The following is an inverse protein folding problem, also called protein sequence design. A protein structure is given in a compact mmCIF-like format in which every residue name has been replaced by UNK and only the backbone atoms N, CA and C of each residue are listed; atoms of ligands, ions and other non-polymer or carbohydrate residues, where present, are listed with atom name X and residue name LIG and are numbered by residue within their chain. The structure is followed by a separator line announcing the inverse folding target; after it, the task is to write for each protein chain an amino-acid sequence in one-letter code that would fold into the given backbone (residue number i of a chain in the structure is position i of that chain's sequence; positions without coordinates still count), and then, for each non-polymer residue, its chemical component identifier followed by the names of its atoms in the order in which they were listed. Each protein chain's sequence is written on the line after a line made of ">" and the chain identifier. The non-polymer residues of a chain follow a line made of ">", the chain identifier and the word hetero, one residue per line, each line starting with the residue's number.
data_IF_158505947885
#
_entry.id   IF_158505947885
#
_cell.length_a   1.000
_cell.length_b   1.000
_cell.length_c   1.000
_cell.angle_alpha   90.00
_cell.angle_beta   90.00
_cell.angle_gamma   90.00
#
_symmetry.space_group_name_H-M   'P 1'
#
loop_
_entity.id
_entity.type
_entity.pdbx_description
1 polymer ?
#
# COMPACT_ATOMS: atom_id res chain seq x y z
N UNK A 1 16.57 -12.17 2.04
CA UNK A 1 15.44 -13.11 2.80
C UNK A 1 14.47 -13.71 2.20
N UNK A 2 13.84 -14.94 2.23
CA UNK A 2 12.98 -15.22 1.80
C UNK A 2 11.96 -15.07 2.41
N UNK A 3 10.78 -14.65 1.77
CA UNK A 3 9.16 -14.74 2.51
C UNK A 3 8.22 -15.74 1.93
N UNK A 4 7.30 -16.57 2.28
CA UNK A 4 6.34 -17.64 2.10
C UNK A 4 5.02 -16.71 2.09
N UNK A 5 4.28 -17.00 0.96
CA UNK A 5 2.70 -16.57 1.57
C UNK A 5 2.02 -17.03 0.76
N UNK A 6 0.95 -17.10 1.31
CA UNK A 6 -0.21 -18.03 0.82
C UNK A 6 -1.71 -17.58 1.36
N UNK A 7 -2.45 -16.92 0.24
CA UNK A 7 -3.54 -16.56 0.64
C UNK A 7 -4.63 -17.12 -0.04
N UNK A 8 -5.84 -17.13 0.69
CA UNK A 8 -6.75 -17.98 0.25
C UNK A 8 -8.35 -17.06 0.36
N UNK A 9 -9.54 -16.92 -0.58
CA UNK A 9 -10.10 -15.90 -0.47
C UNK A 9 -11.22 -16.45 -1.22
N UNK A 10 -12.70 -16.60 -1.00
CA UNK A 10 -14.34 -16.81 -1.20
C UNK A 10 -15.17 -15.73 -1.81
N UNK A 11 -15.51 -15.57 -2.78
CA UNK A 11 -16.66 -14.30 -3.20
C UNK A 11 -18.20 -15.19 -3.61
N UNK A 12 -18.95 -14.61 -3.29
CA UNK A 12 -20.41 -14.92 -3.88
C UNK A 12 -21.09 -13.88 -4.65
N UNK A 13 -21.55 -14.02 -5.59
CA UNK A 13 -22.64 -13.23 -6.41
C UNK A 13 -24.03 -13.60 -6.78
N UNK A 14 -24.94 -12.55 -6.82
CA UNK A 14 -26.07 -13.71 -7.28
C UNK A 14 -26.80 -13.41 -8.72
N UNK A 15 -25.74 -12.36 -9.42
CA UNK A 15 -26.00 -12.05 -10.93
C UNK A 15 -24.25 -12.16 -11.15
N UNK A 16 -24.38 -12.59 -12.96
CA UNK A 16 -23.28 -12.20 -13.62
C UNK A 16 -22.43 -10.56 -12.97
N UNK A 17 -20.77 -10.64 -12.74
CA UNK A 17 -20.14 -9.38 -12.42
C UNK A 17 -19.00 -9.32 -12.82
N UNK A 18 -18.69 -8.23 -13.46
CA UNK A 18 -16.90 -8.57 -13.86
C UNK A 18 -16.18 -7.56 -12.30
N UNK A 19 -15.11 -8.60 -12.09
CA UNK A 19 -14.35 -7.97 -10.63
C UNK A 19 -12.34 -7.86 -11.25
N UNK A 20 -12.57 -6.99 -10.38
CA UNK A 20 -10.63 -6.37 -11.16
C UNK A 20 -9.80 -6.90 -9.45
N UNK A 21 -9.73 -8.16 -9.47
CA UNK A 21 -8.79 -8.31 -8.19
C UNK A 21 -7.20 -8.11 -8.34
N UNK A 22 -6.92 -7.72 -7.32
CA UNK A 22 -4.97 -7.11 -7.21
C UNK A 22 -4.35 -7.85 -5.41
N UNK A 23 -3.80 -9.15 -6.34
CA UNK A 23 -3.18 -9.61 -4.79
C UNK A 23 -1.80 -10.56 -5.23
N UNK A 24 -1.65 -10.91 -6.14
CA UNK A 24 -0.33 -11.69 -6.86
C UNK A 24 0.54 -10.18 -6.47
N UNK A 25 1.69 -10.95 -5.89
CA UNK A 25 2.96 -10.41 -5.31
C UNK A 25 4.26 -9.86 -6.57
N UNK A 26 4.00 -8.66 -6.70
CA UNK A 26 4.79 -8.20 -7.68
C UNK A 26 6.48 -8.42 -7.99
N UNK A 27 6.75 -8.88 -9.35
CA UNK A 27 8.77 -9.01 -9.47
C UNK A 27 8.76 -7.83 -9.58
N UNK A 28 9.87 -7.34 -9.20
CA UNK A 28 10.42 -6.36 -9.36
C UNK A 28 12.15 -6.08 -8.53
N UNK A 29 12.84 -5.44 -9.32
CA UNK A 29 14.13 -4.70 -9.03
C UNK A 29 14.61 -5.31 -7.12
N UNK A 30 13.80 -4.75 -6.36
CA UNK A 30 14.01 -4.87 -5.20
C UNK A 30 13.28 -6.34 -4.28
N UNK A 31 12.89 -6.84 -5.19
CA UNK A 31 12.39 -8.34 -4.66
C UNK A 31 11.61 -9.13 -6.16
N UNK A 32 12.25 -10.72 -6.10
CA UNK A 32 12.41 -11.36 -6.90
C UNK A 32 11.70 -12.71 -6.42
N UNK A 33 10.51 -12.62 -7.15
CA UNK A 33 9.30 -13.75 -7.35
C UNK A 33 10.16 -14.99 -7.89
N UNK A 34 10.73 -16.13 -6.92
CA UNK A 34 10.83 -17.59 -6.78
C UNK A 34 10.22 -18.19 -7.38
N UNK A 35 8.87 -18.17 -6.65
CA UNK A 35 8.08 -19.38 -7.37
C UNK A 35 6.60 -18.62 -6.83
N UNK A 36 5.37 -19.12 -7.76
CA UNK A 36 3.97 -18.47 -7.75
C UNK A 36 3.00 -19.47 -8.31
N UNK A 37 2.21 -19.74 -7.47
CA UNK A 37 1.37 -20.42 -8.25
C UNK A 37 -0.26 -20.12 -7.59
N UNK A 38 -1.43 -19.45 -8.79
CA UNK A 38 -2.30 -18.99 -8.79
C UNK A 38 -3.67 -20.06 -9.06
N UNK A 39 -4.54 -20.13 -8.18
CA UNK A 39 -5.68 -20.89 -8.72
C UNK A 39 -6.75 -19.91 -8.61
N UNK A 40 -7.95 -19.89 -9.47
CA UNK A 40 -9.00 -19.69 -9.84
C UNK A 40 -10.45 -20.63 -9.94
N UNK A 41 -11.02 -20.81 -9.18
CA UNK A 41 -12.11 -21.57 -9.15
C UNK A 41 -13.22 -21.11 -10.46
N UNK A 42 -14.08 -21.73 -10.80
CA UNK A 42 -14.95 -21.39 -11.79
C UNK A 42 -15.58 -19.62 -12.77
N UNK A 43 -14.21 -18.84 -13.13
CA UNK A 43 -14.49 -17.96 -13.55
C UNK A 43 -14.91 -18.20 -15.32
N UNK A 44 -16.03 -17.63 -15.59
CA UNK A 44 -16.18 -17.76 -17.09
C UNK A 44 -15.33 -16.84 -18.00
N UNK A 45 -14.52 -15.93 -17.29
CA UNK A 45 -13.35 -15.45 -18.39
C UNK A 45 -12.22 -14.90 -17.29
N UNK A 46 -11.21 -15.15 -16.92
CA UNK A 46 -9.90 -14.75 -16.53
C UNK A 46 -8.82 -14.29 -17.30
N UNK A 47 -8.85 -12.53 -17.03
CA UNK A 47 -7.06 -12.06 -17.51
C UNK A 47 -6.77 -11.11 -16.62
N UNK A 48 -4.84 -11.58 -16.67
CA UNK A 48 -3.88 -10.56 -16.20
C UNK A 48 -3.32 -9.75 -16.56
N UNK A 49 -3.46 -8.65 -16.28
CA UNK A 49 -3.25 -7.12 -16.74
C UNK A 49 -2.20 -6.63 -16.12
N UNK A 50 -1.22 -5.95 -16.58
CA UNK A 50 -0.38 -4.79 -15.76
C UNK A 50 -0.98 -3.89 -14.93
N UNK A 51 -0.80 -3.50 -13.57
CA UNK A 51 -0.88 -2.73 -12.71
C UNK A 51 -0.24 -1.75 -12.70
N UNK A 52 -0.51 -0.47 -11.47
CA UNK A 52 0.00 0.90 -11.80
C UNK A 52 1.49 0.84 -11.81
N UNK A 53 2.20 1.90 -12.97
CA UNK A 53 3.32 1.45 -12.67
C UNK A 53 4.31 0.30 -12.97
N UNK A 54 3.49 -0.61 -13.77
CA UNK A 54 3.92 -2.00 -13.95
C UNK A 54 4.68 -2.85 -12.70
N UNK A 55 4.28 -2.12 -11.34
CA UNK A 55 4.42 -2.67 -10.00
C UNK A 55 3.15 -4.01 -10.14
N UNK A 56 3.48 -5.07 -10.26
CA UNK A 56 2.35 -6.23 -9.96
C UNK A 56 1.24 -6.30 -11.19
N UNK A 57 0.12 -7.02 -10.76
CA UNK A 57 -0.98 -7.00 -11.55
C UNK A 57 -2.44 -6.48 -11.15
N UNK A 58 -2.98 -6.95 -12.04
CA UNK A 58 -4.43 -7.04 -11.65
C UNK A 58 -5.11 -8.02 -12.28
N UNK A 59 -6.59 -9.19 -11.91
CA UNK A 59 -7.02 -10.13 -12.27
C UNK A 59 -8.62 -9.66 -12.85
N UNK A 60 -8.79 -9.48 -14.11
CA UNK A 60 -10.05 -9.55 -14.53
C UNK A 60 -10.24 -10.99 -14.61
N UNK A 61 -11.91 -11.19 -13.87
CA UNK A 61 -12.41 -12.18 -13.41
C UNK A 61 -14.12 -11.91 -13.81
N UNK A 62 -14.71 -12.68 -14.84
CA UNK A 62 -15.88 -12.47 -14.67
C UNK A 62 -16.80 -14.13 -14.34
N UNK A 63 -17.45 -13.87 -13.29
CA UNK A 63 -17.90 -14.67 -12.47
C UNK A 63 -19.43 -14.62 -12.23
N UNK A 64 -20.45 -15.79 -12.11
CA UNK A 64 -21.45 -15.83 -11.59
C UNK A 64 -21.35 -17.14 -10.54
N UNK A 65 -22.44 -16.29 -9.35
CA UNK A 65 -22.48 -17.47 -8.17
C UNK A 65 -21.04 -17.46 -7.31
N UNK A 66 -20.75 -18.20 -6.74
CA UNK A 66 -19.31 -18.70 -5.81
C UNK A 66 -18.23 -18.84 -6.95
N UNK A 67 -17.17 -18.19 -6.80
CA UNK A 67 -15.85 -17.90 -6.87
C UNK A 67 -14.75 -18.22 -5.98
N UNK A 68 -13.32 -18.65 -5.98
CA UNK A 68 -12.77 -19.01 -5.24
C UNK A 68 -11.33 -18.61 -5.47
N UNK A 69 -10.33 -17.96 -4.95
CA UNK A 69 -9.12 -17.82 -5.71
C UNK A 69 -7.86 -18.75 -4.64
N UNK A 70 -6.91 -19.50 -4.82
CA UNK A 70 -5.72 -19.59 -4.28
C UNK A 70 -4.29 -19.30 -4.69
N UNK A 71 -3.83 -18.44 -3.39
CA UNK A 71 -2.11 -17.64 -4.20
C UNK A 71 -1.35 -18.10 -3.33
N UNK A 72 -0.22 -19.01 -3.81
CA UNK A 72 1.03 -19.42 -2.66
C UNK A 72 2.13 -18.90 -3.71
N UNK A 73 3.42 -17.88 -2.94
CA UNK A 73 4.08 -17.49 -3.53
C UNK A 73 5.60 -17.34 -2.82
N UNK A 74 7.05 -17.84 -3.09
CA UNK A 74 7.78 -17.36 -2.71
C UNK A 74 8.55 -16.37 -2.86
N UNK A 75 9.32 -15.23 -2.25
CA UNK A 75 9.87 -14.07 -2.81
C UNK A 75 10.82 -14.05 -1.51
N UNK A 76 12.01 -13.43 -2.67
CA UNK A 76 13.07 -13.05 -1.66
C UNK A 76 13.41 -11.48 -2.07
N UNK A 77 13.84 -11.05 -0.81
CA UNK A 77 13.77 -9.53 -0.85
C UNK A 77 15.06 -9.55 -0.76
N UNK A 78 15.17 -8.03 -1.44
CA UNK A 78 16.67 -7.43 -1.94
C UNK A 78 16.35 -6.02 -1.10
N UNK A 79 15.37 -5.17 -1.15
CA UNK A 79 15.32 -4.22 -0.66
C UNK A 79 16.68 -4.05 0.33
N UNK A 80 17.32 -2.38 -0.10
CA UNK A 80 18.39 -2.24 1.18
C UNK A 80 17.58 -1.31 1.88
N UNK A 81 17.43 -1.14 2.97
CA UNK A 81 16.66 -0.51 4.21
C UNK A 81 17.81 0.38 4.60
N UNK A 82 17.79 2.16 4.33
CA UNK A 82 17.98 3.07 4.76
C UNK A 82 17.61 3.71 5.87
N UNK A 83 18.46 4.44 6.01
CA UNK A 83 17.68 5.09 7.64
C UNK A 83 16.79 6.38 7.08
N UNK A 84 15.75 6.93 7.90
CA UNK A 84 14.79 7.85 7.05
C UNK A 84 15.33 9.49 7.28
N UNK A 85 15.59 9.31 8.74
CA UNK A 85 16.50 10.75 8.94
C UNK A 85 17.87 11.16 8.56
N UNK A 86 18.35 9.95 7.59
CA UNK A 86 19.53 10.25 7.06
C UNK A 86 19.41 10.85 5.64
N UNK A 87 18.23 10.49 4.73
CA UNK A 87 17.53 11.10 4.10
C UNK A 87 17.14 12.53 3.79
N UNK A 88 17.13 13.51 2.16
CA UNK A 88 16.77 14.78 2.79
C UNK A 88 15.84 14.64 1.61
N UNK A 89 14.87 16.17 1.78
CA UNK A 89 14.13 16.10 0.69
C UNK A 89 14.95 16.92 -0.57
N UNK A 90 14.06 16.50 -1.55
CA UNK A 90 14.36 17.29 -3.00
C UNK A 90 13.60 18.63 -3.32
N UNK A 91 14.76 19.30 -3.55
CA UNK A 91 13.55 20.70 -4.04
C UNK A 91 12.94 20.37 -5.52
N UNK A 92 11.62 20.98 -5.30
CA UNK A 92 10.34 20.33 -6.34
C UNK A 92 11.19 20.55 -7.96
N UNK A 93 11.83 21.48 -7.95
CA UNK A 93 12.26 21.76 -9.47
C UNK A 93 13.17 20.74 -9.76
N UNK A 94 14.06 20.22 -8.58
CA UNK A 94 14.80 18.86 -8.94
C UNK A 94 14.22 17.57 -8.72
N UNK A 95 13.21 17.60 -8.97
CA UNK A 95 12.38 16.38 -8.44
C UNK A 95 12.33 15.58 -9.90
N UNK A 96 12.58 14.05 -10.41
CA UNK A 96 12.41 13.26 -11.47
C UNK A 96 11.00 13.10 -11.82
N UNK A 97 10.68 13.11 -12.89
CA UNK A 97 9.48 13.12 -13.59
C UNK A 97 8.51 11.99 -12.94
N UNK A 98 8.99 11.06 -12.70
CA UNK A 98 8.47 9.74 -12.14
C UNK A 98 7.51 9.81 -10.67
N UNK A 99 8.22 10.25 -9.42
CA UNK A 99 7.42 10.82 -8.43
C UNK A 99 6.50 11.72 -8.39
N UNK A 100 6.06 12.69 -9.76
CA UNK A 100 5.78 14.31 -9.49
C UNK A 100 4.66 14.05 -9.06
N UNK A 101 3.36 12.88 -10.10
CA UNK A 101 2.20 12.87 -9.74
C UNK A 101 1.59 12.40 -8.17
N UNK A 102 2.58 11.84 -7.40
CA UNK A 102 2.61 11.32 -6.17
C UNK A 102 2.72 12.22 -5.38
N UNK A 103 2.90 13.75 -5.49
CA UNK A 103 2.59 15.02 -4.75
C UNK A 103 0.99 15.40 -4.84
N UNK A 104 0.64 15.15 -5.79
CA UNK A 104 -0.98 15.83 -6.03
C UNK A 104 -2.02 15.28 -5.10
N UNK A 105 -3.15 15.53 -5.11
CA UNK A 105 -4.43 14.97 -4.31
C UNK A 105 -5.05 13.72 -5.13
N UNK A 106 -5.69 12.61 -4.17
CA UNK A 106 -6.11 11.33 -4.78
C UNK A 106 -7.30 11.53 -3.99
N UNK A 107 -8.04 10.50 -4.31
CA UNK A 107 -9.77 10.46 -3.72
C UNK A 107 -9.71 10.23 -1.70
N UNK A 108 -8.43 9.54 -1.43
CA UNK A 108 -8.43 9.50 0.03
C UNK A 108 -7.66 9.94 0.36
N UNK A 109 -6.76 10.99 -0.44
CA UNK A 109 -5.73 11.44 0.10
C UNK A 109 -5.78 13.17 0.02
N UNK A 110 -6.25 13.43 0.03
CA UNK A 110 -6.59 15.49 0.30
C UNK A 110 -5.80 16.06 0.86
N UNK A 111 -4.71 16.03 0.24
CA UNK A 111 -3.37 16.87 0.90
C UNK A 111 -3.20 18.06 1.34
N UNK A 112 -4.15 19.41 0.35
CA UNK A 112 -4.03 20.40 -0.15
C UNK A 112 -4.84 21.01 1.57
N UNK A 113 -5.35 20.01 2.15
CA UNK A 113 -6.45 20.44 3.59
C UNK A 113 -5.34 20.52 5.13
N UNK A 114 -3.56 20.01 4.50
CA UNK A 114 -2.91 19.76 5.97
C UNK A 114 -2.18 20.77 5.28
N UNK A 115 -1.67 21.38 4.77
CA UNK A 115 -0.27 22.34 5.03
C UNK A 115 0.23 22.58 5.89
N UNK A 116 -1.16 23.76 6.52
CA UNK A 116 -0.68 24.49 7.65
C UNK A 116 -0.92 23.89 8.71
N UNK A 117 -1.14 23.20 9.09
CA UNK A 117 -1.15 21.42 9.94
C UNK A 117 0.14 21.38 9.79
N UNK A 118 0.65 20.55 9.27
CA UNK A 118 2.37 20.11 8.89
C UNK A 118 3.22 20.85 8.98
N UNK A 119 3.50 22.37 8.83
CA UNK A 119 3.74 23.63 9.13
C UNK A 119 4.11 23.47 10.84
N UNK A 120 2.99 23.65 11.55
CA UNK A 120 3.01 24.05 12.81
C UNK A 120 2.88 22.75 13.67
N UNK A 121 2.69 21.49 13.45
CA UNK A 121 3.13 20.19 13.90
C UNK A 121 4.06 19.64 14.16
N UNK A 122 4.71 19.51 12.83
CA UNK A 122 6.67 19.27 12.59
C UNK A 122 7.44 20.34 12.01
N UNK A 123 7.14 21.51 12.56
CA UNK A 123 8.16 22.69 12.71
C UNK A 123 9.57 22.56 12.75
N UNK A 124 10.35 22.55 11.85
CA UNK A 124 11.99 22.38 12.33
C UNK A 124 12.59 21.03 12.10
N UNK A 125 11.50 20.28 11.58
CA UNK A 125 11.90 18.83 10.72
C UNK A 125 11.89 19.48 8.99
N UNK A 126 12.64 18.35 8.55
CA UNK A 126 12.47 18.06 6.91
C UNK A 126 13.12 16.93 6.27
N UNK A 127 12.50 16.27 4.84
CA UNK A 127 13.24 15.28 4.40
C UNK A 127 12.57 14.28 5.58
N UNK A 128 13.94 13.18 5.46
CA UNK A 128 13.19 12.20 5.91
C UNK A 128 13.24 12.05 7.28
N UNK A 129 13.82 13.39 8.07
CA UNK A 129 13.50 13.28 9.24
C UNK A 129 11.79 14.17 10.02
N UNK A 130 11.22 14.61 8.62
CA UNK A 130 10.01 14.91 8.67
C UNK A 130 9.18 13.86 8.58
N UNK A 131 9.51 12.49 7.59
CA UNK A 131 8.54 11.41 7.27
C UNK A 131 8.80 11.08 8.52
N UNK A 132 9.98 10.47 9.01
CA UNK A 132 9.93 9.62 10.55
C UNK A 132 8.84 10.75 11.72
N UNK A 133 9.22 11.74 11.99
CA UNK A 133 8.01 12.67 12.83
C UNK A 133 6.58 12.59 12.44
N UNK A 134 6.02 12.45 11.18
CA UNK A 134 4.83 11.93 10.72
C UNK A 134 4.20 10.82 10.99
N UNK A 135 5.01 9.69 10.86
CA UNK A 135 5.11 8.46 11.19
C UNK A 135 4.87 7.96 12.48
N UNK A 136 5.50 8.52 13.62
CA UNK A 136 5.80 8.75 15.19
C UNK A 136 4.32 9.27 15.43
N UNK A 137 3.89 10.90 14.87
CA UNK A 137 2.74 11.09 15.17
C UNK A 137 2.00 10.29 14.86
N UNK A 138 1.59 9.88 13.57
CA UNK A 138 0.07 8.84 13.13
C UNK A 138 0.25 7.48 14.39
N UNK A 139 1.42 7.11 14.45
CA UNK A 139 1.03 5.80 15.29
C UNK A 139 1.12 6.23 16.79
N UNK A 140 0.90 7.46 17.22
CA UNK A 140 1.22 7.87 18.57
C UNK A 140 -0.40 8.16 18.77
N UNK A 141 -1.24 9.25 17.48
CA UNK A 141 -2.23 9.53 17.72
C UNK A 141 -3.38 8.56 17.26
N UNK A 142 -3.26 7.40 16.54
CA UNK A 142 -4.32 6.82 16.14
C UNK A 142 -4.85 5.42 16.88
N UNK A 143 -6.19 5.17 16.97
CA UNK A 143 -6.02 3.83 17.29
C UNK A 143 -6.37 2.85 16.47
N UNK A 144 -5.46 1.75 16.03
CA UNK A 144 -6.05 0.76 15.25
C UNK A 144 -7.68 -0.44 15.72
N UNK A 145 -8.28 -0.04 15.10
CA UNK A 145 -9.66 -0.63 15.67
C UNK A 145 -10.52 -1.11 14.10
N UNK A 146 -10.29 -2.36 14.06
CA UNK A 146 -11.16 -3.33 12.83
C UNK A 146 -12.57 -2.50 12.81
N UNK A 147 -13.23 -2.68 11.48
CA UNK A 147 -14.97 -1.91 11.68
C UNK A 147 -14.75 -0.69 12.42
N UNK A 148 -13.65 0.08 12.37
CA UNK A 148 -13.83 1.28 12.46
C UNK A 148 -14.11 2.74 11.62
N UNK A 149 -13.39 1.91 9.81
CA UNK A 149 -13.80 2.19 8.94
C UNK A 149 -14.35 1.40 7.71
N UNK A 150 -14.60 2.03 6.62
CA UNK A 150 -15.38 1.43 5.41
C UNK A 150 -14.48 2.01 4.13
N UNK A 151 -15.36 1.59 3.03
CA UNK A 151 -14.55 1.85 1.96
C UNK A 151 -14.47 3.53 1.34
N UNK A 152 -15.40 4.28 2.13
CA UNK A 152 -15.52 5.68 1.38
C UNK A 152 -14.35 6.54 2.61
N UNK A 153 -14.22 5.89 3.61
CA UNK A 153 -13.28 6.62 4.25
C UNK A 153 -12.15 7.12 4.06
N UNK A 154 -11.78 8.76 3.77
CA UNK A 154 -10.96 8.96 3.82
C UNK A 154 -9.55 9.49 4.84
N UNK A 155 -8.19 10.23 4.26
CA UNK A 155 -7.69 10.26 5.53
C UNK A 155 -8.00 11.49 6.16
N UNK A 156 -8.75 12.67 5.84
CA UNK A 156 -9.66 13.79 6.35
C UNK A 156 -10.20 13.28 7.71
N UNK A 157 -11.51 12.40 6.98
CA UNK A 157 -12.22 11.41 8.14
C UNK A 157 -11.44 11.00 9.16
N UNK A 158 -10.16 10.06 8.77
CA UNK A 158 -9.31 9.62 9.79
C UNK A 158 -8.84 10.46 10.76
N UNK A 159 -8.26 11.45 10.13
CA UNK A 159 -7.90 12.60 10.74
C UNK A 159 -8.54 12.96 11.99
N UNK A 160 -9.89 13.39 11.81
CA UNK A 160 -11.13 13.60 12.64
C UNK A 160 -11.30 12.69 13.92
N UNK A 161 -11.29 11.17 13.59
CA UNK A 161 -11.52 10.20 13.96
C UNK A 161 -10.58 9.59 15.10
N UNK A 162 -9.26 9.52 14.53
CA UNK A 162 -8.03 9.16 15.58
C UNK A 162 -7.99 7.70 15.65
N UNK A 163 -8.84 6.80 14.94
CA UNK A 163 -8.59 5.42 14.60
C UNK A 163 -9.23 5.31 13.04
N UNK A 164 -8.80 3.46 12.97
CA UNK A 164 -8.98 3.02 11.30
C UNK A 164 -7.69 1.64 11.44
N UNK A 165 -7.72 1.50 10.19
CA UNK A 165 -7.07 0.50 9.97
C UNK A 165 -5.63 0.64 9.10
N UNK A 166 -4.81 -0.42 8.74
CA UNK A 166 -4.17 0.17 7.94
C UNK A 166 -3.78 0.73 6.58
N UNK A 167 -4.81 0.51 6.25
CA UNK A 167 -5.25 1.57 5.02
C UNK A 167 -5.72 2.91 5.36
N UNK A 168 -6.18 3.17 6.81
CA UNK A 168 -6.52 4.64 7.02
C UNK A 168 -5.09 5.40 7.27
N UNK A 169 -4.36 4.33 8.26
CA UNK A 169 -2.74 4.71 8.74
C UNK A 169 -1.83 4.93 7.39
N UNK A 170 -1.95 4.28 6.24
CA UNK A 170 -1.06 4.56 5.13
C UNK A 170 -2.03 5.68 4.15
N UNK A 171 -3.04 6.03 4.41
CA UNK A 171 -3.66 7.30 3.76
C UNK A 171 -3.40 8.32 4.55
N UNK A 172 -3.36 8.43 5.71
CA UNK A 172 -2.92 9.65 6.45
C UNK A 172 -1.36 9.81 6.35
N UNK A 173 -0.12 9.08 6.54
CA UNK A 173 1.32 9.04 6.44
C UNK A 173 1.36 9.53 4.60
N UNK A 174 0.48 9.12 3.99
CA UNK A 174 0.50 9.47 2.27
C UNK A 174 0.63 11.39 2.34
N UNK A 175 -0.68 11.23 2.77
CA UNK A 175 -1.40 13.10 3.01
C UNK A 175 -0.47 13.91 3.77
N UNK A 176 0.17 13.48 4.65
CA UNK A 176 0.70 14.50 5.23
C UNK A 176 2.39 14.35 5.03
N UNK A 177 2.28 13.36 4.35
CA UNK A 177 4.10 13.61 3.21
C UNK A 177 3.89 14.34 2.20
N UNK A 178 2.71 14.28 1.22
CA UNK A 178 2.27 14.63 0.74
C UNK A 178 1.97 16.51 0.67
N UNK A 179 1.55 16.70 2.04
CA UNK A 179 1.21 18.05 2.72
C UNK A 179 2.65 19.00 2.76
N UNK A 180 3.82 18.04 3.12
CA UNK A 180 5.03 18.29 3.68
C UNK A 180 5.68 18.44 1.84
N UNK A 181 5.23 18.59 0.64
CA UNK A 181 6.13 18.35 -0.98
C UNK A 181 6.59 17.27 -0.86
N UNK A 182 6.40 16.32 0.04
CA UNK A 182 7.41 14.73 -0.34
C UNK A 182 6.66 13.91 -1.27
N UNK A 183 6.93 13.79 -1.92
CA UNK A 183 6.41 12.53 -3.26
C UNK A 183 5.83 11.33 -2.59
N UNK A 184 4.51 10.94 -2.20
CA UNK A 184 4.03 9.45 -1.71
C UNK A 184 3.35 8.79 -1.61
N UNK A 185 3.04 7.79 -2.32
CA UNK A 185 2.15 6.70 -2.54
C UNK A 185 1.95 5.25 -1.56
N UNK A 186 0.70 4.86 -1.84
CA UNK A 186 -0.17 4.16 -1.10
C UNK A 186 0.35 2.49 -1.96
N UNK A 187 0.75 1.67 -0.55
CA UNK A 187 1.35 0.03 -1.19
C UNK A 187 0.40 -0.81 -0.54
N UNK A 188 0.38 -1.22 -1.31
CA UNK A 188 -0.60 -2.85 -1.16
C UNK A 188 0.44 -3.90 -0.77
N UNK A 189 0.30 -4.56 0.20
CA UNK A 189 1.48 -5.46 0.42
C UNK A 189 1.23 -6.74 1.49
N UNK A 190 1.95 -7.83 1.80
CA UNK A 190 1.92 -8.35 2.90
C UNK A 190 3.32 -8.47 3.52
N UNK A 191 2.84 -8.94 5.03
CA UNK A 191 3.83 -8.65 6.11
C UNK A 191 3.90 -9.83 6.55
N UNK A 192 4.85 -10.35 7.52
CA UNK A 192 4.74 -11.85 8.40
C UNK A 192 3.90 -11.10 9.91
N UNK A 193 4.20 -9.89 10.44
CA UNK A 193 3.72 -9.52 11.55
C UNK A 193 2.50 -8.84 11.75
N UNK A 194 1.98 -8.95 10.65
CA UNK A 194 0.57 -8.02 10.59
C UNK A 194 -0.58 -9.11 11.37
N UNK A 195 -1.36 -8.47 12.24
CA UNK A 195 -2.16 -9.55 13.77
C UNK A 195 -3.46 -8.55 13.52
N UNK A 196 -4.68 -9.59 13.40
CA UNK A 196 -4.67 -10.76 12.93
C UNK A 196 -3.98 -10.82 11.64
N UNK A 197 -3.47 -11.62 11.36
CA UNK A 197 -2.72 -12.24 9.91
C UNK A 197 -3.77 -11.81 8.58
N UNK A 198 -3.71 -10.77 7.97
CA UNK A 198 -3.98 -10.10 6.65
C UNK A 198 -3.56 -9.08 5.47
N UNK A 199 -4.36 -9.31 5.03
CA UNK A 199 -3.16 -7.74 3.78
C UNK A 199 -3.35 -7.06 4.57
N UNK A 200 -1.35 -6.03 3.84
CA UNK A 200 -1.32 -4.88 4.55
C UNK A 200 -1.49 -3.88 3.69
N UNK A 201 -1.48 -2.91 4.25
CA UNK A 201 -1.25 -1.10 3.90
C UNK A 201 -0.48 -0.44 4.15
N UNK A 202 0.93 0.18 3.53
CA UNK A 202 1.65 0.92 4.13
C UNK A 202 1.95 1.74 3.12
N UNK A 203 2.34 3.19 3.22
CA UNK A 203 3.02 4.37 2.41
C UNK A 203 4.66 3.94 2.16
N UNK A 204 4.72 4.77 0.91
CA UNK A 204 6.42 4.85 0.31
C UNK A 204 6.17 6.09 0.00
N UNK A 205 7.79 6.77 0.62
CA UNK A 205 7.90 7.90 0.48
C UNK A 205 9.01 8.29 -0.89
N UNK A 206 9.04 9.31 -1.62
CA UNK A 206 10.28 9.53 -2.33
C UNK A 206 11.52 10.74 -1.59
N UNK A 207 12.11 10.15 -1.36
CA UNK A 207 13.61 11.10 -0.73
C UNK A 207 14.82 11.29 -1.41
N UNK A 208 15.48 12.13 -1.21
CA UNK A 208 17.12 12.41 -1.92
C UNK A 208 17.68 11.08 -1.13
N UNK A 209 18.36 10.32 -1.93
CA UNK A 209 19.62 9.79 -1.47
C UNK A 209 20.80 9.94 -2.56
N UNK A 210 21.69 10.67 -1.86
CA UNK A 210 23.10 11.13 -2.33
C UNK A 210 23.63 10.03 -3.27
N UNK A 211 23.41 8.74 -2.66
CA UNK A 211 24.28 7.24 -2.92
C UNK A 211 23.06 7.20 -4.82
N UNK A 212 22.09 7.37 -4.92
CA UNK A 212 20.84 7.03 -5.63
C UNK A 212 21.43 7.89 -6.97
N UNK A 213 21.66 7.40 -8.24
CA UNK A 213 21.91 7.92 -9.64
C UNK A 213 20.78 8.45 -9.95
N UNK A 214 19.88 9.56 -10.06
CA UNK A 214 18.26 9.88 -10.71
C UNK A 214 17.74 10.47 -9.74
N UNK A 215 18.49 10.90 -8.75
CA UNK A 215 17.36 12.17 -7.70
C UNK A 215 17.72 11.59 -5.98
N UNK A 216 16.95 10.39 -6.43
CA UNK A 216 16.40 9.76 -5.19
C UNK A 216 15.57 7.99 -4.90
N UNK A 217 15.11 7.95 -3.73
CA UNK A 217 15.12 6.59 -3.26
C UNK A 217 13.59 6.62 -2.46
N UNK A 218 13.19 5.30 -3.22
CA UNK A 218 11.59 5.25 -2.41
C UNK A 218 11.30 4.29 -1.19
N UNK A 219 11.26 4.61 0.14
CA UNK A 219 11.30 4.32 1.08
C UNK A 219 9.92 3.62 2.03
N UNK A 220 9.63 3.13 2.02
CA UNK A 220 8.50 2.15 3.28
C UNK A 220 8.50 2.88 4.08
N UNK A 221 7.11 3.01 4.86
CA UNK A 221 6.94 3.84 6.02
C UNK A 221 5.19 3.14 6.61
N UNK A 222 5.75 2.04 7.60
CA UNK A 222 4.81 1.69 8.16
C UNK A 222 3.73 2.43 9.36
N UNK A 223 2.57 3.05 9.81
CA UNK A 223 2.45 3.44 11.56
C UNK A 223 2.17 2.89 12.01
N UNK A 224 1.28 2.00 11.76
CA UNK A 224 0.43 0.55 12.56
C UNK A 224 1.83 0.22 13.17
N UNK A 225 3.27 -0.21 12.89
CA UNK A 225 4.31 -0.96 13.76
C UNK A 225 4.28 -1.91 13.51
N UNK A 226 3.36 -2.83 12.56
CA UNK A 226 3.06 -4.24 12.27
C UNK A 226 3.94 -4.81 10.61
N UNK A 227 4.35 -3.82 10.31
CA UNK A 227 5.69 -4.40 9.26
C UNK A 227 6.76 -3.73 9.23
N UNK A 228 7.81 -4.49 8.91
CA UNK A 228 9.13 -4.37 8.77
C UNK A 228 9.50 -4.15 7.53
N UNK A 229 10.72 -2.59 6.71
CA UNK A 229 10.22 -2.37 5.61
C UNK A 229 11.68 -3.46 4.60
N UNK A 230 12.50 -4.47 5.37
CA UNK A 230 12.75 -5.63 4.85
C UNK A 230 12.07 -6.95 4.56
N UNK A 231 10.85 -6.77 5.27
CA UNK A 231 9.88 -8.11 5.30
C UNK A 231 8.89 -7.56 4.47
N UNK A 232 8.44 -6.54 4.06
CA UNK A 232 7.31 -6.36 3.32
C UNK A 232 7.53 -6.76 1.61
N UNK A 233 6.45 -7.30 1.78
CA UNK A 233 5.99 -8.03 -0.13
C UNK A 233 5.16 -7.22 -0.79
N UNK A 234 5.77 -6.48 -1.35
CA UNK A 234 4.99 -5.38 -2.37
C UNK A 234 3.91 -6.22 -3.44
N UNK A 235 2.58 -5.76 -3.41
CA UNK A 235 1.53 -6.51 -4.37
C UNK A 235 1.49 -5.42 -5.46
N UNK A 236 1.36 -3.95 -4.97
CA UNK A 236 1.35 -2.74 -5.92
C UNK A 236 1.32 -1.60 -5.64
N UNK A 237 1.75 -0.40 -6.34
CA UNK A 237 1.51 0.73 -5.54
C UNK A 237 0.86 1.71 -6.01
N UNK A 238 0.00 2.58 -5.84
CA UNK A 238 -0.52 3.50 -6.56
C UNK A 238 -0.80 4.73 -5.87
N UNK A 239 -1.75 5.95 -6.00
CA UNK A 239 -1.49 7.41 -5.55
C UNK A 239 -2.32 7.48 -4.29
N UNK A 240 -3.43 6.48 -3.93
CA UNK A 240 -3.75 5.80 -2.95
C UNK A 240 -5.11 4.50 -2.81
N UNK A 241 -5.68 3.91 -2.31
CA UNK A 241 -6.36 2.31 -2.02
C UNK A 241 -7.04 2.48 -3.60
N UNK A 242 -7.51 3.99 -4.13
CA UNK A 242 -8.62 3.43 -5.10
C UNK A 242 -7.74 2.86 -6.35
N UNK A 243 -6.16 3.23 -6.57
CA UNK A 243 -5.34 2.27 -7.99
C UNK A 243 -5.24 1.54 -7.58
N UNK A 244 -5.25 0.54 -6.26
CA UNK A 244 -4.66 -0.41 -5.65
C UNK A 244 -5.68 -1.46 -4.96
N UNK A 245 -7.07 -1.59 -5.29
CA UNK A 245 -7.83 -2.30 -4.12
C UNK A 245 -7.37 -3.40 -4.65
N UNK A 246 -7.47 -4.25 -3.04
CA UNK A 246 -8.00 -5.94 -3.29
C UNK A 246 -9.01 -6.36 -4.07
N UNK A 247 -9.98 -5.63 -4.58
CA UNK A 247 -11.54 -6.11 -5.22
C UNK A 247 -12.41 -4.48 -5.17
N UNK A 248 -12.12 -4.55 -6.82
CA UNK A 248 -12.95 -3.80 -7.51
C UNK A 248 -14.04 -4.19 -8.33
N UNK A 249 -15.30 -4.38 -7.90
CA UNK A 249 -16.49 -4.89 -8.52
C UNK A 249 -17.18 -4.12 -9.50
N UNK A 250 -18.02 -4.57 -10.31
CA UNK A 250 -18.70 -3.84 -11.22
C UNK A 250 -20.52 -4.77 -11.19
N UNK A 251 -20.16 -4.34 -9.60
CA UNK A 251 -21.56 -5.30 -9.48
C UNK A 251 -21.69 -5.87 -8.06
N UNK A 252 -22.64 -6.30 -7.51
CA UNK A 252 -22.72 -6.96 -5.93
C UNK A 252 -21.83 -8.03 -5.42
N UNK A 253 -21.44 -7.87 -4.88
CA UNK A 253 -20.02 -8.76 -4.57
C UNK A 253 -19.93 -9.19 -2.79
N UNK A 254 -20.07 -10.10 -2.44
CA UNK A 254 -20.29 -11.04 -0.80
C UNK A 254 -18.55 -11.46 -0.91
N UNK A 255 -17.41 -10.98 0.35
CA UNK A 255 -16.70 -11.74 0.74
C UNK A 255 -17.08 -12.63 1.71
N UNK A 256 -17.05 -14.13 1.06
CA UNK A 256 -17.48 -15.07 2.27
C UNK A 256 -16.13 -15.64 3.15
N UNK A 257 -15.02 -15.75 2.69
CA UNK A 257 -13.99 -16.34 3.28
C UNK A 257 -12.61 -15.69 2.85
N UNK A 258 -11.91 -15.12 3.90
CA UNK A 258 -10.55 -14.80 3.68
C UNK A 258 -9.56 -15.28 4.80
N UNK A 259 -8.47 -15.73 3.98
CA UNK A 259 -7.74 -16.43 4.67
C UNK A 259 -6.09 -15.82 4.40
N UNK A 260 -4.79 -15.38 5.21
CA UNK A 260 -3.62 -15.04 4.53
C UNK A 260 -2.71 -15.24 5.74
N UNK A 261 -1.31 -16.22 5.03
CA UNK A 261 -0.63 -16.38 5.96
C UNK A 261 0.34 -15.92 5.25
N UNK A 262 1.75 -15.50 6.24
CA UNK A 262 2.93 -15.02 5.83
C UNK A 262 3.98 -15.45 6.57
N UNK A 263 4.72 -16.02 5.78
CA UNK A 263 6.29 -17.03 6.89
C UNK A 263 7.14 -16.39 6.76
N UNK A 264 8.01 -16.31 7.30
CA UNK A 264 9.99 -16.40 7.33
C UNK A 264 10.25 -17.70 7.14
N UNK A 265 10.66 -17.55 6.03
CA UNK A 265 11.96 -19.00 5.29
C UNK A 265 13.28 -18.96 6.25
#
# INVERSE_FOLDING_TARGET
>A
MTISIRSSFAFTTEAPIDALLQFAVADIPEQKLLSCRTGLTDAARCARIPAQEDIGERVWVRANGRFEVQHEAQVEIQRQVIELSSLKQLEPHQMPAAPVKYLFDSRYCQADQFQSFVGDQFEGTAGGERVQAIRDWVAEKFTYAPGSSDASTTAHDSFIERRGICRDYAHMVVTLARASVIPARFVACYAPDVTPQDFHAVAEVFLHDPESEGGGTWQLVDATDMAKPDEIVKIGVGRDAADVSFLTSFGMVDLCEKVVQVLRD
#
